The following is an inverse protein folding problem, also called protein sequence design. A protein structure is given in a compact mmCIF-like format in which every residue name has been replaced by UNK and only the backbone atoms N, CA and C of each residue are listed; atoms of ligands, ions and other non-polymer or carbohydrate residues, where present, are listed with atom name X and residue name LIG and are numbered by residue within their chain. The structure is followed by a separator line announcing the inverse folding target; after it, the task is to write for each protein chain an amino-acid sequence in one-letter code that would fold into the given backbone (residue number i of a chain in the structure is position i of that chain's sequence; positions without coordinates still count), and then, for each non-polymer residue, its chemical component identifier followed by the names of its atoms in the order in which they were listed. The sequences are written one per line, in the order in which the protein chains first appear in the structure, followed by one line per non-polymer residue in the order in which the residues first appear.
data_IF_071975248993
#
_entry.id   IF_071975248993
#
_cell.length_a   1.000
_cell.length_b   1.000
_cell.length_c   1.000
_cell.angle_alpha   90.00
_cell.angle_beta   90.00
_cell.angle_gamma   90.00
#
_symmetry.space_group_name_H-M   'P 1'
#
loop_
_entity.id
_entity.type
_entity.pdbx_description
1 polymer ?
#
# COMPACT_ATOMS: atom_id res chain seq x y z
N UNK A 1 7.42 -22.44 5.54
CA UNK A 1 6.78 -21.53 5.87
C UNK A 1 5.45 -22.34 5.72
N UNK A 2 4.92 -22.23 6.97
CA UNK A 2 3.44 -22.78 6.64
C UNK A 2 2.25 -21.77 6.05
N UNK A 3 2.14 -21.89 5.10
CA UNK A 3 0.79 -20.92 4.71
C UNK A 3 -0.15 -20.78 5.12
N UNK A 4 -0.91 -22.32 5.45
CA UNK A 4 -2.24 -22.46 6.40
C UNK A 4 -2.37 -20.96 7.60
N UNK A 5 -1.13 -21.01 8.24
CA UNK A 5 -1.05 -19.78 9.79
C UNK A 5 -0.76 -18.25 8.90
N UNK A 6 -0.34 -18.21 7.83
CA UNK A 6 0.30 -16.90 7.53
C UNK A 6 0.31 -17.11 5.83
N UNK A 7 -1.03 -17.28 5.14
CA UNK A 7 -1.10 -16.88 3.63
C UNK A 7 -0.99 -15.71 2.97
N UNK A 8 -1.14 -14.64 3.55
CA UNK A 8 -1.04 -13.26 3.02
C UNK A 8 0.42 -13.33 2.91
N UNK A 9 1.45 -13.38 4.25
CA UNK A 9 3.09 -12.99 4.34
C UNK A 9 3.49 -14.27 2.87
N UNK A 10 2.55 -15.50 3.04
CA UNK A 10 3.34 -16.61 2.07
C UNK A 10 3.26 -15.55 0.43
N UNK A 11 2.06 -15.43 0.37
CA UNK A 11 1.67 -15.09 -1.13
C UNK A 11 2.81 -14.31 -1.37
N UNK A 12 3.13 -13.18 -0.61
CA UNK A 12 4.06 -11.92 -0.87
C UNK A 12 5.12 -12.18 -1.44
N UNK A 13 6.18 -13.40 -0.78
CA UNK A 13 7.01 -14.28 -0.30
C UNK A 13 6.96 -15.10 -1.69
N UNK A 14 5.77 -15.48 -2.34
CA UNK A 14 5.68 -16.12 -3.57
C UNK A 14 6.00 -15.69 -4.52
N UNK A 15 5.06 -14.41 -4.70
CA UNK A 15 5.25 -13.87 -5.72
C UNK A 15 6.89 -12.97 -6.14
N UNK A 16 7.18 -12.69 -5.00
CA UNK A 16 9.16 -12.44 -5.27
C UNK A 16 9.81 -13.47 -5.56
N UNK A 17 9.96 -14.63 -5.25
CA UNK A 17 10.27 -15.77 -5.49
C UNK A 17 9.92 -16.40 -6.90
N UNK A 18 8.65 -16.17 -7.56
CA UNK A 18 8.20 -16.90 -8.73
C UNK A 18 8.05 -16.12 -9.75
N UNK A 19 8.10 -14.57 -9.37
CA UNK A 19 7.48 -13.29 -10.67
C UNK A 19 8.55 -12.15 -10.80
N UNK A 20 9.55 -11.76 -9.60
CA UNK A 20 10.31 -11.21 -9.79
C UNK A 20 11.36 -11.64 -10.11
N UNK A 21 12.24 -12.51 -9.26
CA UNK A 21 13.68 -12.85 -9.21
C UNK A 21 13.54 -14.00 -10.02
N UNK A 22 12.49 -14.78 -10.15
CA UNK A 22 11.87 -16.42 -10.85
C UNK A 22 13.21 -16.96 -10.90
N UNK A 23 13.50 -17.79 -9.64
CA UNK A 23 14.68 -18.14 -9.45
C UNK A 23 15.01 -18.88 -8.00
N UNK A 24 14.71 -20.02 -7.66
CA UNK A 24 15.06 -20.39 -6.78
C UNK A 24 16.44 -19.27 -5.36
N UNK A 25 15.83 -18.70 -4.81
CA UNK A 25 16.82 -17.88 -3.90
C UNK A 25 17.70 -18.64 -3.08
N UNK A 26 18.76 -18.33 -2.16
CA UNK A 26 19.20 -18.88 -1.04
C UNK A 26 19.58 -17.31 -0.27
N UNK A 27 18.93 -17.11 0.49
CA UNK A 27 19.12 -16.46 1.65
C UNK A 27 20.12 -16.39 2.30
N UNK A 28 19.99 -15.24 3.01
CA UNK A 28 21.66 -14.91 4.37
C UNK A 28 21.41 -14.35 5.21
N UNK A 29 21.40 -14.83 6.18
CA UNK A 29 20.85 -14.25 7.57
C UNK A 29 21.74 -12.91 7.68
N UNK A 30 21.26 -11.49 8.16
CA UNK A 30 21.45 -10.41 8.55
C UNK A 30 22.13 -10.56 9.65
N UNK A 31 22.00 -11.23 10.71
CA UNK A 31 22.44 -11.89 12.31
C UNK A 31 21.45 -10.68 12.70
N UNK A 32 22.22 -9.73 13.86
CA UNK A 32 22.06 -8.86 14.68
C UNK A 32 20.66 -8.01 14.07
N UNK A 33 19.91 -7.65 15.15
CA UNK A 33 18.44 -6.55 15.02
C UNK A 33 18.76 -4.90 14.31
N UNK A 34 19.84 -4.66 14.63
CA UNK A 34 20.59 -3.36 14.35
C UNK A 34 21.11 -3.07 12.50
N UNK A 35 21.07 -4.35 11.72
CA UNK A 35 21.09 -4.51 10.46
C UNK A 35 19.85 -4.06 9.84
N UNK A 36 18.54 -4.79 10.99
CA UNK A 36 17.17 -4.77 10.38
C UNK A 36 16.55 -3.28 10.11
N UNK A 37 16.71 -2.31 10.97
CA UNK A 37 16.35 -1.16 10.72
C UNK A 37 17.15 -0.45 9.55
N UNK A 38 18.37 -0.73 8.93
CA UNK A 38 18.40 -0.05 8.20
C UNK A 38 18.09 -0.82 6.98
N UNK A 39 17.86 -2.00 6.78
CA UNK A 39 17.32 -2.78 5.96
C UNK A 39 15.84 -2.46 5.68
N UNK A 40 14.99 -2.45 6.83
CA UNK A 40 13.81 -1.49 6.80
C UNK A 40 13.74 -0.30 6.21
N UNK A 41 14.79 0.69 6.62
CA UNK A 41 14.82 2.09 6.00
C UNK A 41 14.99 1.91 4.57
N UNK A 42 15.69 0.87 3.44
CA UNK A 42 16.29 1.24 2.74
C UNK A 42 14.97 -0.13 1.43
N UNK A 43 14.17 -0.78 2.51
CA UNK A 43 12.75 -1.37 1.82
C UNK A 43 11.54 -0.15 1.95
N UNK A 44 11.51 1.24 2.46
CA UNK A 44 11.31 2.38 2.74
C UNK A 44 9.73 1.60 3.49
N UNK A 45 10.02 1.23 4.56
CA UNK A 45 9.04 0.52 5.55
C UNK A 45 9.46 1.30 6.84
N UNK A 46 8.65 2.73 7.20
CA UNK A 46 8.62 3.50 8.51
C UNK A 46 8.19 2.39 9.94
N UNK A 47 8.73 2.55 10.71
CA UNK A 47 9.25 1.83 11.76
C UNK A 47 8.07 2.49 12.71
N UNK A 48 7.01 3.51 12.50
CA UNK A 48 6.39 4.64 13.75
C UNK A 48 5.16 4.26 13.09
N UNK A 49 4.15 4.03 13.44
CA UNK A 49 2.40 3.43 12.92
C UNK A 49 1.98 4.72 12.11
N UNK A 50 2.61 6.18 12.15
CA UNK A 50 2.56 7.40 12.06
C UNK A 50 2.77 7.64 10.38
N UNK A 51 3.94 6.97 9.83
CA UNK A 51 4.93 6.85 8.83
C UNK A 51 4.78 5.71 7.93
N UNK A 52 4.42 4.81 8.11
CA UNK A 52 4.22 3.38 7.86
C UNK A 52 3.42 3.49 6.38
N UNK A 53 3.57 2.80 5.66
CA UNK A 53 3.30 2.58 4.25
C UNK A 53 1.79 2.56 3.99
N UNK A 54 2.08 1.59 4.88
CA UNK A 54 0.42 0.47 4.82
C UNK A 54 -0.59 1.15 5.31
N UNK A 55 -0.50 2.26 6.46
CA UNK A 55 -1.13 3.02 7.60
C UNK A 55 -1.18 4.94 6.85
N UNK A 56 -0.91 5.06 5.80
CA UNK A 56 -0.71 6.53 5.00
C UNK A 56 -1.49 6.91 4.02
N UNK A 57 -2.06 8.10 3.60
CA UNK A 57 -2.29 7.89 2.26
C UNK A 57 -1.45 8.37 1.63
N UNK A 58 -1.51 7.94 0.00
CA UNK A 58 -2.40 7.54 -0.91
C UNK A 58 -2.16 5.59 -0.49
N UNK A 59 -1.52 5.12 -0.18
CA UNK A 59 -1.61 3.91 -0.58
C UNK A 59 -2.16 2.67 0.27
N UNK A 60 -2.77 3.18 1.31
CA UNK A 60 -4.01 2.37 2.43
C UNK A 60 -5.31 2.73 1.04
N UNK A 61 -5.34 3.80 0.97
CA UNK A 61 -6.67 4.52 0.00
C UNK A 61 -6.17 3.58 -1.13
N UNK A 62 -5.39 3.38 -1.94
CA UNK A 62 -5.12 2.82 -3.38
C UNK A 62 -5.53 1.23 -2.91
N UNK A 63 -4.74 0.68 -1.88
CA UNK A 63 -4.16 -0.79 -1.57
C UNK A 63 -5.60 -1.31 -0.87
N UNK A 64 -6.32 -0.68 -0.17
CA UNK A 64 -6.53 -1.67 1.41
C UNK A 64 -8.37 -0.89 1.59
N UNK A 65 -8.21 -0.10 0.86
CA UNK A 65 -10.04 0.34 1.22
C UNK A 65 -10.61 -0.56 0.35
N UNK A 66 -9.97 -0.97 -1.05
CA UNK A 66 -11.15 -1.45 -1.69
C UNK A 66 -10.78 -3.05 -1.51
N UNK A 67 -10.45 -3.40 -0.33
CA UNK A 67 -9.73 -5.18 -0.29
C UNK A 67 -10.93 -6.16 -0.26
N UNK A 68 -11.15 -6.46 -1.11
CA UNK A 68 -12.31 -8.39 -1.41
C UNK A 68 -12.45 -8.92 0.14
N UNK A 69 -14.07 -8.39 0.06
CA UNK A 69 -14.28 -9.47 1.59
C UNK A 69 -13.95 -8.65 2.82
N UNK A 70 -13.71 -7.38 2.94
CA UNK A 70 -13.86 -6.48 4.27
C UNK A 70 -13.12 -6.82 5.15
N UNK A 71 -11.60 -6.66 5.48
CA UNK A 71 -11.28 -7.14 6.94
C UNK A 71 -11.44 -6.73 8.32
N UNK A 72 -12.78 -5.98 8.16
CA UNK A 72 -12.99 -5.42 9.80
C UNK A 72 -12.47 -4.57 10.15
N UNK A 73 -12.14 -4.51 11.19
CA UNK A 73 -10.99 -3.60 12.25
C UNK A 73 -9.59 -4.01 12.64
N UNK A 74 -9.02 -5.04 11.54
CA UNK A 74 -7.67 -5.72 11.65
C UNK A 74 -6.74 -3.96 11.29
N UNK A 75 -5.26 -3.96 12.28
CA UNK A 75 -4.62 -3.29 11.69
C UNK A 75 -3.74 -4.02 10.59
N UNK A 76 -3.03 -3.04 10.04
CA UNK A 76 -2.35 -3.16 8.71
C UNK A 76 -0.68 -3.15 9.11
N UNK A 77 -0.11 -3.91 8.53
CA UNK A 77 1.72 -4.25 8.49
C UNK A 77 1.86 -4.00 7.35
N UNK A 78 2.86 -3.61 7.11
CA UNK A 78 3.59 -3.69 5.32
C UNK A 78 4.45 -5.20 5.35
N UNK A 79 4.29 -6.28 4.96
CA UNK A 79 4.92 -6.56 4.60
C UNK A 79 5.88 -6.48 3.80
N UNK A 80 7.33 -7.18 3.79
CA UNK A 80 8.84 -7.23 3.09
C UNK A 80 9.47 -8.61 2.61
N UNK A 81 9.28 -9.14 1.32
CA UNK A 81 9.83 -10.06 1.05
C UNK A 81 10.80 -9.15 -0.19
N UNK A 82 12.52 -9.89 0.05
CA UNK A 82 12.99 -10.33 1.52
C UNK A 82 12.68 -9.65 2.47
N UNK A 83 13.03 -10.09 3.38
CA UNK A 83 12.75 -9.65 5.27
C UNK A 83 13.80 -9.03 5.27
N UNK A 84 13.94 -7.97 6.52
CA UNK A 84 14.67 -7.21 7.16
C UNK A 84 16.00 -8.25 7.64
N UNK A 85 15.55 -9.13 8.26
CA UNK A 85 16.60 -10.25 8.49
C UNK A 85 17.08 -11.30 7.80
N UNK A 86 16.81 -11.24 6.60
CA UNK A 86 17.84 -11.48 5.45
C UNK A 86 18.50 -10.65 4.94
N UNK A 87 19.92 -10.84 4.88
CA UNK A 87 21.05 -9.87 3.89
C UNK A 87 20.33 -9.29 2.81
N UNK A 88 20.49 -8.30 2.20
CA UNK A 88 19.86 -7.83 0.76
C UNK A 88 20.59 -6.58 0.38
N UNK A 89 20.96 -6.56 -0.48
CA UNK A 89 21.59 -5.48 -1.53
C UNK A 89 21.31 -4.19 -1.11
N UNK A 90 21.93 -2.92 -0.99
CA UNK A 90 21.64 -1.80 -0.72
C UNK A 90 20.71 -1.42 -1.62
N UNK A 91 19.61 -0.58 -1.50
CA UNK A 91 18.66 0.65 -2.32
C UNK A 91 19.08 0.93 -3.85
N UNK A 92 18.90 0.40 -4.54
CA UNK A 92 19.09 0.86 -5.96
C UNK A 92 18.11 1.09 -6.98
N UNK A 93 17.92 2.66 -7.00
CA UNK A 93 16.76 3.10 -8.12
C UNK A 93 16.44 2.51 -8.92
N UNK A 94 15.53 1.84 -9.41
CA UNK A 94 14.91 1.27 -10.53
C UNK A 94 14.94 -0.05 -10.47
N UNK A 95 15.03 -0.64 -9.60
CA UNK A 95 15.03 -2.52 -8.95
C UNK A 95 13.98 -2.30 -8.38
N UNK A 96 13.57 -3.93 -8.19
CA UNK A 96 13.03 -4.39 -7.56
C UNK A 96 13.43 -4.65 -6.15
N UNK A 97 14.17 -4.29 -5.11
CA UNK A 97 14.80 -4.99 -4.14
C UNK A 97 13.98 -5.62 -3.40
N UNK A 98 13.00 -5.25 -3.04
CA UNK A 98 11.81 -6.13 -1.74
C UNK A 98 10.51 -6.13 -2.88
N UNK A 99 9.46 -7.50 -2.78
CA UNK A 99 8.18 -6.89 -2.92
C UNK A 99 7.55 -6.67 -1.49
N UNK A 100 6.91 -5.87 -1.95
CA UNK A 100 5.82 -5.09 -0.56
C UNK A 100 4.59 -5.39 -0.43
N UNK A 101 3.79 -5.61 0.71
CA UNK A 101 2.32 -5.98 0.54
C UNK A 101 1.84 -5.37 1.59
N UNK A 102 0.53 -4.83 1.94
CA UNK A 102 -0.17 -4.54 2.71
C UNK A 102 -1.22 -5.81 3.45
N UNK A 103 -0.83 -6.13 4.46
CA UNK A 103 -1.56 -7.61 4.68
C UNK A 103 -1.76 -7.48 6.50
N UNK A 104 -2.58 -8.26 6.93
CA UNK A 104 -3.38 -8.06 8.53
C UNK A 104 -1.64 -8.45 9.14
N UNK A 105 -1.81 -7.35 10.41
CA UNK A 105 -0.47 -7.38 10.93
C UNK A 105 -0.50 -8.97 11.79
N UNK A 106 -1.67 -9.52 12.03
CA UNK A 106 -1.53 -11.15 12.65
C UNK A 106 -1.15 -11.80 11.61
N UNK A 107 -1.30 -11.31 10.28
CA UNK A 107 -0.64 -12.51 9.06
C UNK A 107 0.96 -12.38 9.08
N UNK A 108 1.16 -10.93 8.98
CA UNK A 108 2.45 -10.89 8.96
C UNK A 108 3.22 -11.07 10.17
N UNK A 109 2.30 -10.38 11.64
CA UNK A 109 3.36 -11.71 12.54
C UNK A 109 3.44 -12.93 12.86
N UNK A 110 2.52 -14.18 12.47
CA UNK A 110 2.82 -15.29 12.22
C UNK A 110 3.62 -15.55 11.16
N UNK A 111 3.99 -15.17 10.15
CA UNK A 111 5.00 -14.94 8.87
C UNK A 111 6.46 -14.61 9.80
N UNK A 112 6.58 -13.72 9.97
CA UNK A 112 7.76 -13.64 10.61
C UNK A 112 7.94 -14.28 12.04
N UNK A 113 7.23 -14.71 12.93
CA UNK A 113 7.39 -15.54 14.03
C UNK A 113 7.85 -16.92 13.65
N UNK A 114 7.23 -17.34 12.41
CA UNK A 114 7.98 -18.45 11.94
C UNK A 114 9.37 -18.91 11.24
N UNK A 115 9.84 -17.75 10.57
CA UNK A 115 11.38 -17.24 10.56
C UNK A 115 12.06 -16.73 11.70
N UNK A 116 11.51 -16.18 12.18
CA UNK A 116 12.42 -16.10 14.30
C UNK A 116 12.35 -17.11 14.33
N UNK A 117 11.32 -18.17 14.59
CA UNK A 117 11.79 -19.45 15.38
C UNK A 117 12.31 -20.37 14.74
N UNK A 118 12.43 -20.34 13.36
CA UNK A 118 13.92 -21.25 12.08
C UNK A 118 15.49 -20.42 12.66
N UNK A 119 15.15 -19.18 12.67
CA UNK A 119 16.30 -18.46 12.71
C UNK A 119 17.37 -19.08 14.37
N UNK A 120 16.43 -18.95 15.07
CA UNK A 120 16.62 -18.96 16.97
C UNK A 120 16.72 -20.44 17.27
N UNK A 121 16.08 -21.35 16.27
CA UNK A 121 16.25 -22.96 16.65
C UNK A 121 15.48 -22.85 17.34
N UNK A 122 13.81 -22.33 17.54
CA UNK A 122 13.06 -22.53 18.85
C UNK A 122 11.85 -23.45 18.21
N UNK A 123 11.13 -23.57 19.24
CA UNK A 123 9.77 -24.15 18.91
C UNK A 123 9.53 -25.63 17.89
N UNK A 124 9.03 -25.47 16.51
CA UNK A 124 9.59 -26.48 15.60
C UNK A 124 10.46 -26.65 14.73
N UNK A 125 11.34 -25.90 15.07
CA UNK A 125 12.96 -25.72 14.90
C UNK A 125 13.92 -26.26 15.60
N UNK A 126 13.71 -26.72 17.41
CA UNK A 126 14.13 -26.59 18.32
C UNK A 126 14.23 -28.45 18.59
N UNK A 127 14.96 -28.86 19.83
CA UNK A 127 15.97 -30.03 19.74
C UNK A 127 14.72 -31.34 19.67
N UNK A 128 13.75 -30.62 20.07
CA UNK A 128 12.42 -31.42 20.40
C UNK A 128 11.42 -31.15 18.91
N UNK A 129 11.86 -30.18 18.37
CA UNK A 129 10.54 -29.63 17.58
C UNK A 129 10.61 -31.03 15.62
N UNK A 130 9.56 -30.58 15.35
CA UNK A 130 8.55 -31.87 14.31
C UNK A 130 10.03 -31.20 13.05
N UNK A 131 10.52 -29.77 12.80
CA UNK A 131 11.55 -29.39 11.79
C UNK A 131 12.72 -29.04 12.07
N UNK A 132 13.39 -29.61 13.38
CA UNK A 132 14.84 -30.01 13.43
C UNK A 132 15.66 -30.37 12.85
N UNK A 133 15.14 -30.96 12.05
CA UNK A 133 15.93 -31.48 11.03
C UNK A 133 16.70 -31.02 9.36
N UNK A 134 15.42 -29.61 9.64
CA UNK A 134 15.94 -28.98 8.37
C UNK A 134 16.73 -28.17 8.25
N UNK A 135 16.97 -28.06 9.73
CA UNK A 135 18.49 -27.06 10.45
C UNK A 135 19.67 -27.92 9.85
N UNK A 136 20.07 -28.04 8.65
CA UNK A 136 21.08 -29.30 8.45
C UNK A 136 22.05 -28.72 9.08
N UNK A 137 23.01 -27.63 8.69
CA UNK A 137 24.37 -27.82 9.17
C UNK A 137 24.40 -27.26 10.66
N UNK A 138 23.29 -26.97 11.61
CA UNK A 138 23.41 -26.20 13.16
C UNK A 138 22.92 -27.04 13.80
N UNK A 139 23.72 -27.48 14.90
CA UNK A 139 23.25 -28.04 16.02
C UNK A 139 21.78 -27.70 16.28
N UNK A 140 21.12 -28.59 16.78
CA UNK A 140 19.47 -28.45 17.53
C UNK A 140 19.79 -26.96 18.72
N UNK A 141 18.76 -26.18 18.07
CA UNK A 141 18.77 -25.06 19.21
C UNK A 141 19.68 -23.98 18.88
N UNK A 142 20.55 -24.19 18.28
CA UNK A 142 21.53 -22.75 17.94
C UNK A 142 20.74 -21.89 17.26
N UNK A 143 21.45 -20.75 17.47
CA UNK A 143 20.87 -19.30 16.62
C UNK A 143 21.32 -19.37 15.20
N UNK A 144 21.33 -18.67 14.14
CA UNK A 144 22.32 -18.64 12.84
C UNK A 144 22.94 -17.64 13.22
N UNK A 145 23.90 -17.53 12.73
CA UNK A 145 24.67 -16.46 12.63
C UNK A 145 24.99 -15.76 11.19
N UNK A 146 25.34 -14.26 11.13
CA UNK A 146 25.23 -13.49 9.97
C UNK A 146 26.22 -14.26 8.87
N UNK A 147 25.51 -14.73 7.84
CA UNK A 147 26.12 -14.84 6.59
C UNK A 147 25.76 -16.32 6.36
N UNK A 148 25.12 -17.06 7.48
CA UNK A 148 24.59 -18.05 7.40
C UNK A 148 23.22 -18.41 5.99
N UNK A 149 23.25 -19.58 5.32
CA UNK A 149 22.65 -19.35 4.37
C UNK A 149 21.37 -20.37 4.74
N UNK A 150 19.96 -20.32 4.29
CA UNK A 150 19.05 -20.98 4.09
C UNK A 150 17.94 -20.80 2.52
N UNK A 151 17.46 -21.38 2.15
CA UNK A 151 16.02 -21.57 1.70
C UNK A 151 14.66 -21.63 1.90
N UNK A 152 13.71 -20.91 1.44
CA UNK A 152 12.45 -20.89 2.07
C UNK A 152 11.74 -22.09 1.27
N UNK A 153 11.02 -22.90 1.83
CA UNK A 153 9.93 -23.79 1.33
C UNK A 153 8.15 -22.98 1.68
N UNK A 154 7.38 -23.57 1.34
CA UNK A 154 6.24 -23.50 0.81
C UNK A 154 5.34 -24.06 1.28
N UNK A 155 4.59 -24.63 2.80
CA UNK A 155 3.57 -25.69 2.97
C UNK A 155 2.55 -25.33 3.24
N UNK A 156 1.57 -26.56 3.12
CA UNK A 156 -0.16 -26.22 3.21
C UNK A 156 -0.62 -25.27 2.53
N UNK A 157 -0.19 -25.05 1.21
CA UNK A 157 -0.34 -23.39 0.19
C UNK A 157 -2.29 -23.82 0.44
N UNK A 158 -2.91 -23.15 0.56
CA UNK A 158 -4.39 -22.88 -0.21
C UNK A 158 -4.34 -21.89 -1.45
N UNK A 159 -4.56 -22.59 -2.51
CA UNK A 159 -4.26 -21.96 -3.46
C UNK A 159 -5.70 -20.18 -3.66
N UNK A 160 -6.22 -20.39 -3.07
CA UNK A 160 -7.19 -19.58 -3.23
C UNK A 160 -6.87 -18.04 -2.18
N UNK A 161 -6.15 -18.52 -1.50
CA UNK A 161 -5.41 -17.05 -0.34
C UNK A 161 -4.13 -16.63 -0.90
N UNK A 162 -3.02 -17.97 -1.44
CA UNK A 162 -1.66 -17.67 -1.79
C UNK A 162 -1.68 -18.23 -3.32
N UNK A 163 -2.40 -17.10 -4.25
CA UNK A 163 -2.19 -17.98 -5.72
C UNK A 163 -0.94 -17.57 -6.20
N UNK A 164 0.23 -16.89 -5.53
CA UNK A 164 1.47 -16.90 -6.23
C UNK A 164 2.52 -18.03 -5.73
N UNK A 165 2.19 -19.08 -5.10
CA UNK A 165 2.58 -19.73 -4.65
C UNK A 165 2.10 -21.47 -5.47
N UNK A 166 1.49 -21.16 -6.38
CA UNK A 166 0.87 -22.30 -6.90
C UNK A 166 2.13 -22.47 -7.67
N UNK A 167 2.91 -23.54 -8.64
CA UNK A 167 4.06 -24.06 -9.28
C UNK A 167 3.98 -23.59 -10.32
N UNK A 168 3.19 -22.78 -11.17
CA UNK A 168 3.07 -22.09 -12.04
C UNK A 168 1.75 -20.68 -12.19
N UNK A 169 2.50 -20.18 -11.26
CA UNK A 169 1.39 -18.62 -11.16
C UNK A 169 1.18 -17.77 -12.24
N UNK A 170 -0.09 -16.88 -12.23
CA UNK A 170 0.22 -16.03 -13.00
C UNK A 170 0.32 -14.30 -12.31
N UNK A 171 1.23 -14.63 -12.48
CA UNK A 171 2.52 -13.16 -12.38
C UNK A 171 1.91 -11.95 -12.64
N UNK A 172 0.57 -11.64 -12.78
CA UNK A 172 -0.21 -11.05 -13.07
C UNK A 172 -0.48 -10.40 -11.95
N UNK A 173 0.04 -9.05 -11.22
CA UNK A 173 -0.32 -8.58 -9.78
C UNK A 173 -1.49 -8.47 -9.55
N UNK A 174 -2.23 -8.74 -8.50
CA UNK A 174 -3.67 -8.74 -8.04
C UNK A 174 -4.21 -7.24 -7.73
N UNK A 175 -2.85 -6.10 -7.47
CA UNK A 175 -3.03 -4.46 -7.23
C UNK A 175 -2.12 -4.19 -5.98
N UNK A 176 -1.75 -5.55 -4.73
CA UNK A 176 -1.40 -5.24 -3.54
C UNK A 176 0.07 -5.32 -3.74
N UNK A 177 0.53 -5.92 -4.64
CA UNK A 177 2.33 -5.69 -4.71
C UNK A 177 2.65 -4.09 -5.48
N UNK A 178 3.34 -3.80 -4.36
CA UNK A 178 4.07 -2.65 -4.84
C UNK A 178 5.67 -2.68 -4.26
N UNK A 179 6.07 -1.82 -4.57
CA UNK A 179 8.00 -1.59 -4.59
C UNK A 179 8.07 0.27 -4.59
N UNK A 180 9.20 0.03 -3.38
CA UNK A 180 10.12 1.88 -3.40
C UNK A 180 10.96 1.96 -4.84
N UNK A 181 10.06 2.75 -5.24
CA UNK A 181 10.72 3.19 -6.78
C UNK A 181 12.47 4.33 -6.41
N UNK A 182 11.97 5.06 -5.48
CA UNK A 182 13.01 6.59 -4.76
C UNK A 182 12.65 6.24 -3.08
N UNK A 183 14.06 5.91 -2.80
CA UNK A 183 14.60 6.67 -1.53
C UNK A 183 14.77 7.94 -1.52
N UNK A 184 14.24 8.86 -0.36
CA UNK A 184 14.50 9.98 0.02
C UNK A 184 15.80 10.19 0.86
N UNK A 185 16.87 10.66 0.66
CA UNK A 185 17.88 11.35 1.65
C UNK A 185 18.14 11.97 2.52
N UNK A 186 17.01 13.01 1.96
CA UNK A 186 17.56 14.24 3.38
C UNK A 186 16.75 14.03 4.42
N UNK A 187 17.12 12.97 5.20
CA UNK A 187 16.30 13.13 7.10
C UNK A 187 15.43 12.67 6.39
N UNK A 188 14.69 12.16 5.70
CA UNK A 188 12.88 11.54 5.28
C UNK A 188 13.66 10.02 4.69
N UNK A 189 14.64 9.07 4.98
CA UNK A 189 14.95 8.04 4.61
C UNK A 189 13.82 6.70 5.41
N UNK A 190 13.23 6.08 4.41
CA UNK A 190 12.09 5.35 5.16
C UNK A 190 10.92 5.94 5.32
N UNK A 191 10.80 7.17 5.55
CA UNK A 191 9.32 7.50 6.14
C UNK A 191 8.28 8.58 5.04
N UNK A 192 7.36 7.97 5.54
CA UNK A 192 6.00 8.75 4.44
C UNK A 192 5.35 9.61 5.32
N UNK A 193 4.94 10.70 4.85
CA UNK A 193 3.82 11.50 5.86
C UNK A 193 2.24 12.05 5.64
N UNK A 194 1.95 12.28 6.10
CA UNK A 194 0.43 12.86 5.34
C UNK A 194 0.27 14.53 5.93
N UNK A 195 0.03 14.77 4.84
CA UNK A 195 -0.35 14.27 3.63
C UNK A 195 1.05 14.26 3.03
N UNK A 196 1.03 12.81 2.05
CA UNK A 196 2.23 12.69 1.18
C UNK A 196 2.64 13.16 -0.06
N UNK A 197 3.73 13.88 0.34
CA UNK A 197 4.27 14.49 -0.43
C UNK A 197 5.30 14.02 -1.46
N UNK A 198 5.03 13.96 -2.89
CA UNK A 198 5.92 13.07 -3.79
C UNK A 198 7.23 13.93 -3.56
N UNK A 199 7.57 15.25 -3.90
CA UNK A 199 8.67 15.40 -4.27
C UNK A 199 9.82 15.43 -3.21
N UNK A 200 9.37 15.02 -1.90
CA UNK A 200 10.21 15.08 -0.57
C UNK A 200 9.83 13.67 0.26
N UNK A 201 9.35 12.74 -0.34
CA UNK A 201 9.08 11.90 0.62
C UNK A 201 9.98 10.21 -0.31
N UNK A 202 9.73 9.34 0.05
CA UNK A 202 9.40 8.02 -0.55
C UNK A 202 8.59 7.74 -1.96
N UNK A 203 9.24 7.63 -3.12
CA UNK A 203 8.07 7.20 -3.94
C UNK A 203 7.85 5.75 -3.82
N UNK A 204 7.17 5.22 -4.72
CA UNK A 204 6.27 3.63 -4.49
C UNK A 204 5.67 3.66 -5.68
N UNK A 205 5.81 2.60 -6.50
CA UNK A 205 5.26 2.10 -7.89
C UNK A 205 4.31 0.55 -7.53
N UNK A 206 3.16 0.46 -8.00
CA UNK A 206 2.76 -0.75 -7.80
C UNK A 206 3.63 -1.89 -8.89
N UNK A 207 3.79 -2.94 -8.62
CA UNK A 207 4.95 -4.07 -9.24
C UNK A 207 4.08 -4.06 -10.88
N UNK A 208 5.00 -3.63 -11.70
CA UNK A 208 4.36 -3.74 -12.82
C UNK A 208 3.86 -2.81 -13.47
N UNK A 209 4.19 -1.57 -12.93
CA UNK A 209 3.25 -0.31 -13.03
C UNK A 209 4.70 0.41 -13.62
N UNK A 210 4.76 1.41 -14.86
CA UNK A 210 5.48 2.32 -14.90
C UNK A 210 5.36 3.66 -13.79
N UNK A 211 4.49 4.45 -13.74
CA UNK A 211 4.30 5.73 -13.00
C UNK A 211 4.21 5.04 -11.56
N UNK A 212 5.08 5.92 -10.43
CA UNK A 212 4.68 5.71 -9.67
C UNK A 212 3.70 6.43 -8.86
N UNK A 213 2.83 6.32 -7.65
CA UNK A 213 1.82 6.21 -6.95
C UNK A 213 1.80 8.56 -6.38
N UNK A 214 1.12 8.47 -6.64
CA UNK A 214 0.69 9.78 -6.31
C UNK A 214 -0.24 10.33 -5.18
N UNK A 215 -0.24 11.47 -4.63
CA UNK A 215 -1.65 11.83 -3.77
C UNK A 215 -2.42 12.95 -4.86
N UNK A 216 -2.97 13.37 -4.99
CA UNK A 216 -4.12 14.45 -5.96
C UNK A 216 -5.30 14.70 -4.67
N UNK A 217 -5.37 16.33 -4.97
CA UNK A 217 -6.30 16.78 -4.38
C UNK A 217 -7.49 17.11 -5.56
N UNK A 218 -8.53 17.12 -5.19
CA UNK A 218 -9.82 17.67 -5.75
C UNK A 218 -10.34 18.91 -4.43
N UNK A 219 -11.02 20.38 -5.07
CA UNK A 219 -11.62 20.86 -4.48
C UNK A 219 -12.83 21.31 -5.36
N UNK A 220 -13.65 21.08 -5.00
CA UNK A 220 -15.41 21.22 -5.57
C UNK A 220 -16.44 22.10 -4.64
N UNK A 221 -16.82 23.25 -4.99
CA UNK A 221 -17.56 24.04 -4.45
C UNK A 221 -18.97 23.76 -5.48
N UNK A 222 -20.04 23.80 -4.38
CA UNK A 222 -21.26 23.42 -4.99
C UNK A 222 -22.50 24.55 -4.51
N UNK A 223 -22.80 25.32 -5.37
CA UNK A 223 -23.33 26.70 -5.09
C UNK A 223 -25.44 26.65 -5.85
N UNK A 224 -25.76 27.13 -5.62
CA UNK A 224 -27.16 27.94 -6.11
C UNK A 224 -28.03 27.37 -5.39
N UNK A 225 -29.26 27.31 -6.34
CA UNK A 225 -30.71 27.64 -5.38
C UNK A 225 -31.24 25.76 -4.73
N UNK A 226 -30.76 25.12 -5.67
CA UNK A 226 -30.34 23.46 -5.57
C UNK A 226 -29.38 22.80 -5.51
N UNK A 227 -28.06 23.73 -5.56
CA UNK A 227 -26.74 23.05 -5.82
C UNK A 227 -26.51 22.71 -7.00
N UNK A 228 -26.97 22.96 -7.79
CA UNK A 228 -27.11 22.29 -9.40
C UNK A 228 -25.47 23.17 -9.78
N UNK A 229 -25.13 24.29 -9.19
CA UNK A 229 -23.53 24.58 -9.62
C UNK A 229 -22.48 24.27 -9.42
N UNK A 230 -21.37 23.55 -10.01
CA UNK A 230 -20.17 22.50 -9.41
C UNK A 230 -19.40 23.81 -10.07
N UNK A 231 -18.15 24.03 -9.13
CA UNK A 231 -16.79 24.42 -9.48
C UNK A 231 -16.02 23.78 -9.35
N UNK A 232 -15.37 22.60 -10.05
CA UNK A 232 -14.02 21.88 -9.44
C UNK A 232 -12.61 22.17 -10.02
N UNK A 233 -11.95 21.97 -8.98
CA UNK A 233 -10.19 22.08 -9.10
C UNK A 233 -9.54 21.31 -8.73
N UNK A 234 -8.57 20.72 -9.77
CA UNK A 234 -7.77 19.49 -9.22
C UNK A 234 -6.56 20.55 -9.24
N UNK A 235 -5.65 19.18 -8.65
CA UNK A 235 -4.35 19.42 -7.99
C UNK A 235 -3.12 18.08 -8.09
N UNK A 236 -2.12 18.71 -8.95
CA UNK A 236 -1.10 17.53 -8.74
C UNK A 236 -0.67 16.85 -7.29
N UNK A 237 -1.11 17.69 -6.07
CA UNK A 237 -0.51 17.50 -5.21
C UNK A 237 -1.74 17.58 -3.81
N UNK A 238 -1.26 17.03 -2.60
CA UNK A 238 -2.16 17.21 -1.59
C UNK A 238 -2.55 18.08 -0.93
N UNK A 239 -1.19 19.16 -1.04
CA UNK A 239 -1.38 20.63 -0.15
C UNK A 239 -2.33 21.61 -0.73
N UNK A 240 -2.83 20.76 -2.02
CA UNK A 240 -2.97 22.00 -3.54
C UNK A 240 -2.19 23.19 -3.62
N UNK A 241 -0.67 22.81 -3.27
CA UNK A 241 0.12 23.96 -4.27
C UNK A 241 0.33 24.12 -5.41
N UNK A 242 -0.41 23.16 -6.41
CA UNK A 242 0.25 23.17 -7.90
C UNK A 242 -1.69 22.42 -8.56
N UNK A 243 -2.35 23.57 -8.68
CA UNK A 243 -3.79 23.68 -9.83
C UNK A 243 -3.04 22.85 -11.31
N UNK A 244 -3.60 22.27 -11.45
CA UNK A 244 -3.49 21.28 -12.77
C UNK A 244 -4.56 21.28 -13.62
N UNK A 245 -6.04 21.61 -12.79
CA UNK A 245 -7.19 22.15 -14.05
C UNK A 245 -8.14 22.17 -13.30
N UNK A 246 -9.19 22.88 -14.05
CA UNK A 246 -10.63 23.33 -13.45
C UNK A 246 -11.29 23.42 -14.47
N UNK A 247 -12.74 22.74 -13.97
CA UNK A 247 -13.97 22.88 -14.43
C UNK A 247 -15.65 23.58 -14.20
N UNK A 248 -16.11 24.55 -14.45
CA UNK A 248 -17.64 24.28 -13.69
C UNK A 248 -18.83 24.35 -14.96
N UNK A 249 -19.55 23.98 -14.42
CA UNK A 249 -20.76 23.66 -15.24
C UNK A 249 -22.01 23.27 -14.33
N UNK A 250 -23.70 23.56 -14.47
CA UNK A 250 -24.39 23.44 -13.86
C UNK A 250 -24.86 21.77 -14.26
N UNK A 251 -24.80 21.00 -13.25
CA UNK A 251 -25.16 19.36 -13.16
C UNK A 251 -26.26 19.24 -12.09
N UNK A 252 -27.12 18.62 -13.34
CA UNK A 252 -28.40 18.20 -12.54
C UNK A 252 -28.04 16.32 -12.13
N UNK A 253 -29.08 16.23 -11.13
CA UNK A 253 -28.31 14.88 -10.57
C UNK A 253 -28.65 13.41 -11.43
N UNK A 254 -27.41 12.52 -11.38
CA UNK A 254 -27.49 11.60 -12.23
C UNK A 254 -26.36 12.08 -13.73
N UNK A 255 -25.73 14.06 -13.30
CA UNK A 255 -25.14 14.32 -14.97
C UNK A 255 -23.51 14.22 -14.25
N UNK A 256 -22.86 14.04 -14.81
CA UNK A 256 -21.28 13.99 -15.00
C UNK A 256 -20.63 15.10 -15.38
N UNK A 257 -19.59 15.60 -14.73
CA UNK A 257 -18.54 16.95 -15.25
C UNK A 257 -17.33 16.53 -15.13
N UNK A 258 -16.30 15.92 -15.94
CA UNK A 258 -15.17 15.58 -16.72
C UNK A 258 -14.07 17.08 -16.64
N UNK A 259 -12.92 16.87 -15.37
CA UNK A 259 -12.21 17.64 -15.34
C UNK A 259 -11.01 17.22 -15.96
N UNK A 260 -9.74 18.16 -16.45
CA UNK A 260 -8.70 17.54 -17.39
C UNK A 260 -7.75 17.89 -16.75
N UNK A 261 -6.41 17.21 -16.99
CA UNK A 261 -5.22 17.64 -16.41
C UNK A 261 -4.38 17.37 -15.14
N UNK A 262 -4.95 16.36 -14.93
CA UNK A 262 -4.44 14.90 -14.15
C UNK A 262 -4.04 13.95 -15.59
N UNK A 263 -3.29 12.87 -14.69
CA UNK A 263 -2.39 12.10 -15.80
C UNK A 263 -3.57 11.32 -16.78
N UNK A 264 -4.41 10.83 -15.31
CA UNK A 264 -6.10 10.80 -16.01
C UNK A 264 -7.33 11.43 -15.71
N UNK A 265 -8.33 11.12 -16.29
CA UNK A 265 -9.58 12.72 -16.15
C UNK A 265 -9.98 12.10 -14.94
N UNK A 266 -10.43 13.27 -14.12
CA UNK A 266 -11.58 12.84 -12.91
C UNK A 266 -13.47 13.57 -13.64
N UNK A 267 -13.40 12.46 -13.81
CA UNK A 267 -15.51 12.60 -13.19
C UNK A 267 -16.13 12.79 -12.00
N UNK A 268 -16.45 14.12 -12.17
CA UNK A 268 -17.83 14.66 -10.91
C UNK A 268 -18.78 14.10 -11.04
N UNK A 269 -19.52 13.36 -9.86
CA UNK A 269 -20.80 12.95 -10.20
C UNK A 269 -22.04 13.52 -9.23
N UNK A 270 -22.86 14.31 -9.88
CA UNK A 270 -24.03 14.96 -8.99
C UNK A 270 -24.85 13.58 -8.53
N UNK A 271 -25.10 13.44 -7.26
CA UNK A 271 -26.03 12.14 -6.52
C UNK A 271 -27.21 12.54 -6.43
N UNK A 272 -27.82 13.96 -6.50
CA UNK A 272 -28.92 14.74 -6.14
C UNK A 272 -28.58 15.99 -5.39
N UNK A 273 -29.95 16.30 -4.35
CA UNK A 273 -29.82 17.58 -3.80
C UNK A 273 -28.70 18.00 -3.32
N UNK A 274 -28.77 19.48 -2.69
CA UNK A 274 -27.27 20.42 -2.33
C UNK A 274 -27.02 19.51 -1.50
N UNK A 275 -27.15 18.72 -0.28
CA UNK A 275 -26.46 18.23 0.87
C UNK A 275 -26.41 16.88 0.69
N UNK A 276 -26.59 16.49 -0.51
CA UNK A 276 -26.38 14.93 -1.00
C UNK A 276 -24.66 14.78 -1.23
N UNK A 277 -24.08 13.55 -1.24
CA UNK A 277 -22.63 13.42 -1.52
C UNK A 277 -22.32 13.97 -3.35
N UNK A 278 -21.04 14.03 -3.30
CA UNK A 278 -20.78 14.30 -4.83
C UNK A 278 -19.61 13.30 -4.92
N UNK A 279 -19.76 12.04 -6.05
CA UNK A 279 -18.98 11.12 -6.59
C UNK A 279 -17.91 11.71 -7.41
N UNK A 280 -17.15 10.81 -7.10
CA UNK A 280 -15.97 11.19 -8.07
C UNK A 280 -15.41 9.08 -8.36
N UNK A 281 -15.13 9.53 -9.59
CA UNK A 281 -14.20 8.31 -10.68
C UNK A 281 -12.77 9.15 -11.07
N UNK A 282 -11.40 8.61 -10.47
CA UNK A 282 -10.60 9.02 -11.46
C UNK A 282 -9.84 7.72 -12.54
N UNK A 283 -10.11 7.81 -13.60
CA UNK A 283 -9.51 7.31 -14.70
C UNK A 283 -10.65 6.13 -14.61
N UNK A 284 -11.04 5.42 -15.46
CA UNK A 284 -12.17 4.49 -16.32
C UNK A 284 -11.77 3.45 -15.37
N UNK A 285 -12.77 2.35 -15.56
CA UNK A 285 -12.75 0.89 -14.66
C UNK A 285 -12.10 0.18 -15.61
N UNK A 286 -12.08 0.36 -17.02
CA UNK A 286 -11.06 -0.45 -17.77
C UNK A 286 -9.25 -0.57 -17.27
N UNK A 287 -9.14 0.96 -16.72
CA UNK A 287 -7.58 1.12 -16.54
C UNK A 287 -7.79 0.50 -15.11
N UNK A 288 -7.34 -0.84 -14.48
CA UNK A 288 -7.50 -1.63 -12.97
C UNK A 288 -6.58 -0.94 -12.25
N UNK A 289 -5.47 -0.81 -12.43
CA UNK A 289 -4.85 0.23 -11.10
C UNK A 289 -4.73 1.59 -10.96
N UNK A 290 -5.13 2.06 -12.13
CA UNK A 290 -4.88 3.73 -12.20
C UNK A 290 -7.07 3.99 -11.99
N UNK A 291 -7.79 3.39 -11.78
CA UNK A 291 -8.91 3.69 -11.21
C UNK A 291 -9.47 3.65 -10.08
N UNK A 292 -10.20 4.66 -9.29
CA UNK A 292 -9.97 4.86 -7.79
C UNK A 292 -11.53 6.15 -8.14
N UNK A 293 -12.47 5.25 -7.39
CA UNK A 293 -13.83 5.84 -7.05
C UNK A 293 -14.03 5.89 -5.24
N UNK A 294 -14.48 7.03 -5.23
CA UNK A 294 -14.98 7.82 -3.94
C UNK A 294 -16.31 8.77 -4.02
N UNK A 295 -16.34 8.75 -2.72
CA UNK A 295 -17.56 10.45 -2.80
C UNK A 295 -17.23 11.05 -1.36
N UNK A 296 -17.73 12.77 -0.88
CA UNK A 296 -17.43 13.29 -0.13
C UNK A 296 -17.83 12.43 1.35
N UNK A 297 -18.42 11.37 1.11
CA UNK A 297 -18.46 10.50 2.77
C UNK A 297 -18.10 9.67 2.74
N UNK A 298 -16.88 9.39 1.92
CA UNK A 298 -16.08 8.12 1.43
C UNK A 298 -14.97 8.25 2.65
N UNK A 299 -14.47 6.93 3.57
CA UNK A 299 -14.18 6.97 4.76
C UNK A 299 -12.79 5.85 4.28
N UNK A 300 -11.32 5.96 4.65
CA UNK A 300 -10.67 4.84 4.72
C UNK A 300 -10.79 4.07 5.84
N UNK A 301 -10.44 3.36 6.13
CA UNK A 301 -10.73 2.81 7.34
C UNK A 301 -9.12 2.47 8.34
N UNK A 302 -8.51 3.46 7.39
CA UNK A 302 -6.88 3.54 8.46
C UNK A 302 -6.13 4.89 8.21
N UNK A 303 -5.96 5.08 8.86
CA UNK A 303 -5.26 6.18 8.77
C UNK A 303 -4.36 6.84 10.37
N UNK A 304 -3.62 6.61 10.78
CA UNK A 304 -2.99 7.07 12.29
C UNK A 304 -2.36 8.53 12.35
N UNK A 305 -2.45 8.88 10.85
CA UNK A 305 -2.14 10.78 11.28
C UNK A 305 -3.16 11.24 9.98
N UNK A 306 -3.88 10.55 9.70
CA UNK A 306 -4.95 11.75 8.38
C UNK A 306 -6.74 11.33 9.60
N UNK A 307 -7.23 12.56 8.96
CA UNK A 307 -9.05 12.05 9.71
C UNK A 307 -9.28 11.05 8.65
N UNK A 308 -10.00 10.28 8.76
CA UNK A 308 -10.46 8.98 7.79
C UNK A 308 -11.51 9.04 6.46
N UNK A 309 -12.22 10.30 7.20
CA UNK A 309 -12.81 10.98 5.58
C UNK A 309 -11.41 11.17 4.51
N UNK A 310 -11.51 11.17 3.49
CA UNK A 310 -10.80 11.39 2.04
C UNK A 310 -11.77 12.78 1.87
N UNK A 311 -12.64 13.03 2.62
CA UNK A 311 -13.04 14.54 2.31
C UNK A 311 -13.63 15.11 3.43
N UNK A 312 -12.85 16.61 3.30
CA UNK A 312 -13.12 17.49 4.32
C UNK A 312 -14.32 18.68 4.06
N UNK A 313 -15.17 18.50 4.68
CA UNK A 313 -16.29 20.11 4.42
C UNK A 313 -15.85 21.45 4.76
N UNK A 314 -15.60 22.42 4.03
CA UNK A 314 -14.95 23.60 4.84
C UNK A 314 -15.99 24.90 5.18
N UNK A 315 -17.21 24.34 4.28
CA UNK A 315 -18.32 26.14 4.40
C UNK A 315 -19.68 24.91 4.81
N UNK A 316 -20.57 25.42 5.53
CA UNK A 316 -22.00 25.36 5.98
C UNK A 316 -22.68 26.79 6.08
N UNK A 317 -22.71 28.02 4.70
CA UNK A 317 -23.55 28.84 5.57
C UNK A 317 -24.81 28.34 4.79
N UNK A 318 -25.30 28.14 5.47
CA UNK A 318 -27.09 28.20 5.28
C UNK A 318 -27.47 29.43 4.99
N UNK A 319 -27.07 30.42 4.98
CA UNK A 319 -27.42 31.96 4.16
C UNK A 319 -26.20 31.98 2.99
N UNK A 320 -25.46 31.29 1.95
CA UNK A 320 -25.45 31.80 0.96
C UNK A 320 -25.37 30.43 -0.20
N UNK A 321 -26.03 29.28 0.84
CA UNK A 321 -26.09 28.39 -0.62
C UNK A 321 -24.96 27.65 -1.22
N UNK A 322 -23.94 27.48 -0.37
CA UNK A 322 -22.48 27.30 -0.93
C UNK A 322 -22.05 26.23 0.01
N UNK A 323 -21.55 25.35 -0.92
CA UNK A 323 -20.50 24.13 0.11
C UNK A 323 -19.86 23.92 -0.64
N UNK A 324 -18.32 23.61 0.37
CA UNK A 324 -17.20 23.31 -0.45
C UNK A 324 -16.80 21.90 -0.01
N UNK A 325 -16.26 21.22 -0.45
CA UNK A 325 -15.03 19.81 -0.07
C UNK A 325 -13.91 19.55 -0.88
N UNK A 326 -13.07 19.43 0.01
CA UNK A 326 -11.51 19.37 -0.53
C UNK A 326 -10.90 17.64 0.04
N UNK A 327 -11.25 17.37 -1.26
CA UNK A 327 -10.65 15.67 -0.65
C UNK A 327 -9.27 15.11 -1.34
N UNK A 328 -8.63 14.11 -0.65
CA UNK A 328 -7.63 13.63 -1.41
C UNK A 328 -7.75 12.30 -1.95
N UNK A 329 -6.76 11.76 -2.94
CA UNK A 329 -7.18 10.81 -3.55
C UNK A 329 -5.89 10.21 -4.01
N UNK A 330 -5.56 8.51 -4.59
CA UNK A 330 -4.26 8.09 -5.38
C UNK A 330 -4.21 8.14 -6.51
N UNK A 331 -3.26 8.45 -7.03
CA UNK A 331 -3.50 8.25 -8.92
C UNK A 331 -1.95 8.08 -9.07
N UNK A 332 -1.92 7.73 -10.64
CA UNK A 332 -0.59 7.09 -11.09
C UNK A 332 -0.59 8.35 -12.10
#
# INVERSE_FOLDING_TARGET
MDCSKSPEACNNACYYENCVEKKKITYKDSGSDDDNDDARMNSGVGVAPATAVCRTYPIVQKMWDNFPGGIGNKELDTDEWPMAQMLQDDFKQGTIRNTLRCITSGDNRSGGSQLKQFRRGEGWYGKEGKYKAERKCLDPGKVMDKGDFFTVQFDNVDPQKSPYCKPTPDCTNDGFQFHMTKLEKDGKKGKLGSPYEYDSMNHYAITGQQSDLRQYSVVVVRSGTDGEKFEVTVYSDAEQKKKVGSKSDTLKSGKTLKVDGLPEDLTVKSNGDFDEKVGFEYATSSKKYQHFEFDTNSKGRYSSTARQAYCEKKFDAKKDKKVQWTCGFPGF
#
